data_IF_457919787894
#
_entry.id   IF_457919787894
#
_cell.length_a   1.000
_cell.length_b   1.000
_cell.length_c   1.000
_cell.angle_alpha   90.00
_cell.angle_beta   90.00
_cell.angle_gamma   90.00
#
_symmetry.space_group_name_H-M   'P 1'
#
loop_
_entity.id
_entity.type
_entity.pdbx_description
1 polymer ?
#
# COMPACT_ATOMS: atom_id res chain seq x y z
N UNK A 1 6.30 27.95 -8.34
CA UNK A 1 4.64 27.33 -8.19
C UNK A 1 4.64 27.44 -6.72
N UNK A 2 3.62 27.75 -6.14
CA UNK A 2 3.40 26.84 -4.68
C UNK A 2 3.26 25.45 -4.49
N UNK A 3 3.66 24.80 -3.34
CA UNK A 3 3.87 23.48 -2.81
C UNK A 3 2.99 23.01 -3.26
N UNK A 4 1.50 23.20 -3.69
CA UNK A 4 0.40 22.63 -3.58
C UNK A 4 -0.01 22.42 -5.03
N UNK A 5 0.40 23.56 -6.03
CA UNK A 5 0.10 23.10 -7.73
C UNK A 5 1.50 22.09 -7.96
N UNK A 6 2.93 22.15 -7.26
CA UNK A 6 2.94 21.07 -7.93
C UNK A 6 2.90 19.25 -7.69
N UNK A 7 2.25 19.60 -6.43
CA UNK A 7 1.66 17.94 -5.45
C UNK A 7 0.11 17.70 -6.74
N UNK A 8 -0.45 18.58 -7.17
CA UNK A 8 -1.82 18.38 -7.98
C UNK A 8 -1.61 17.77 -9.17
N UNK A 9 -0.58 18.43 -9.84
CA UNK A 9 0.09 18.21 -11.31
C UNK A 9 0.78 16.64 -11.16
N UNK A 10 1.95 16.76 -9.83
CA UNK A 10 2.27 14.83 -9.60
C UNK A 10 1.68 13.99 -9.70
N UNK A 11 0.37 14.41 -8.54
CA UNK A 11 -1.04 13.50 -8.37
C UNK A 11 -1.81 13.24 -9.81
N UNK A 12 -2.04 14.08 -11.13
CA UNK A 12 -2.58 14.15 -11.91
C UNK A 12 -1.89 13.52 -12.80
N UNK A 13 -0.79 13.28 -13.25
CA UNK A 13 0.60 12.43 -13.77
C UNK A 13 0.38 11.34 -13.58
N UNK A 14 0.88 11.31 -12.39
CA UNK A 14 0.24 9.71 -11.81
C UNK A 14 -0.40 8.78 -11.97
N UNK A 15 -2.25 10.01 -11.70
CA UNK A 15 -3.06 8.81 -12.45
C UNK A 15 -3.09 8.42 -13.72
N UNK A 16 -2.74 9.23 -14.69
CA UNK A 16 -2.76 9.06 -15.98
C UNK A 16 -1.96 8.00 -16.26
N UNK A 17 -0.79 7.98 -15.71
CA UNK A 17 0.07 7.04 -16.06
C UNK A 17 -0.23 5.70 -15.35
N UNK A 18 -1.33 5.51 -14.09
CA UNK A 18 -0.98 3.99 -13.61
C UNK A 18 -2.75 3.87 -14.88
N UNK A 19 -3.23 4.49 -15.07
CA UNK A 19 -4.61 4.40 -15.94
C UNK A 19 -3.52 3.59 -17.46
N UNK A 20 -2.45 4.08 -18.05
CA UNK A 20 -2.21 3.34 -19.27
C UNK A 20 -1.35 2.33 -19.23
N UNK A 21 -1.48 1.49 -17.37
CA UNK A 21 -0.32 0.57 -16.95
C UNK A 21 1.28 1.33 -16.74
N UNK A 22 1.53 2.19 -16.80
CA UNK A 22 2.29 2.41 -16.21
C UNK A 22 2.72 2.53 -14.83
N UNK A 23 3.78 2.30 -13.96
CA UNK A 23 4.33 1.65 -12.73
C UNK A 23 3.76 0.45 -12.26
N UNK A 24 3.63 -0.68 -13.24
CA UNK A 24 3.53 -1.75 -13.10
C UNK A 24 4.77 -2.76 -12.61
N UNK A 25 6.36 -2.01 -12.92
CA UNK A 25 7.68 -2.56 -12.53
C UNK A 25 7.80 -1.94 -11.14
N UNK A 26 6.39 -1.03 -10.40
CA UNK A 26 6.82 -0.33 -8.78
C UNK A 26 5.90 -1.45 -8.46
N UNK A 27 4.67 -1.85 -8.66
CA UNK A 27 3.59 -2.71 -8.48
C UNK A 27 4.62 -3.85 -7.82
N UNK A 28 5.60 -4.62 -9.02
CA UNK A 28 5.75 -5.83 -8.68
C UNK A 28 6.84 -5.66 -7.79
N UNK A 29 7.74 -4.53 -7.71
CA UNK A 29 8.66 -4.33 -6.49
C UNK A 29 8.28 -4.64 -5.24
N UNK A 30 6.96 -4.68 -5.26
CA UNK A 30 6.35 -4.62 -3.43
C UNK A 30 5.68 -5.41 -3.62
N UNK A 31 5.41 -6.48 -4.67
CA UNK A 31 5.11 -7.76 -4.03
C UNK A 31 5.45 -8.67 -2.69
N UNK A 32 4.08 -9.21 -2.86
CA UNK A 32 4.07 -9.55 -1.12
C UNK A 32 4.30 -11.37 -1.34
N UNK A 33 3.11 -10.98 -1.57
CA UNK A 33 2.73 -12.81 -1.76
C UNK A 33 0.92 -12.81 -2.45
N UNK A 34 0.69 -14.43 -2.55
CA UNK A 34 -0.77 -14.41 -2.74
C UNK A 34 -1.73 -14.83 -1.94
N UNK A 35 -2.68 -14.50 -2.19
CA UNK A 35 -4.16 -14.59 -1.11
C UNK A 35 -4.30 -16.47 -1.38
N UNK A 36 -4.44 -17.11 -0.62
CA UNK A 36 -4.71 -18.68 -1.23
C UNK A 36 -6.04 -18.63 -1.34
N UNK A 37 -7.18 -17.38 -2.29
CA UNK A 37 -8.76 -17.45 -2.33
C UNK A 37 -8.42 -15.60 -2.36
N UNK A 38 -9.90 -15.05 -3.58
CA UNK A 38 -10.34 -14.05 -3.37
C UNK A 38 -10.82 -13.25 -1.93
N UNK A 39 -10.60 -13.10 -1.38
CA UNK A 39 -11.29 -12.27 -0.35
C UNK A 39 -11.47 -10.88 -0.62
N UNK A 40 -13.40 -10.82 -0.28
CA UNK A 40 -13.42 -9.50 0.28
C UNK A 40 -12.64 -8.28 0.72
N UNK A 41 -13.04 -7.02 0.30
CA UNK A 41 -12.81 -5.99 1.18
C UNK A 41 -12.95 -6.39 2.63
N UNK A 42 -14.00 -6.70 3.10
CA UNK A 42 -14.76 -6.14 4.43
C UNK A 42 -13.93 -7.54 4.80
N UNK A 43 -13.98 -8.84 4.50
CA UNK A 43 -13.03 -9.64 5.38
C UNK A 43 -11.67 -9.89 5.70
N UNK A 44 -10.78 -8.99 4.58
CA UNK A 44 -9.83 -8.61 4.85
C UNK A 44 -9.21 -7.31 5.73
N UNK A 45 -10.24 -6.49 5.92
CA UNK A 45 -10.38 -5.02 6.90
C UNK A 45 -10.54 -6.25 8.57
N UNK A 46 -11.53 -7.03 8.21
CA UNK A 46 -11.77 -8.07 9.78
C UNK A 46 -10.50 -8.39 10.03
N UNK A 47 -9.80 -8.96 9.47
CA UNK A 47 -8.47 -9.75 9.83
C UNK A 47 -7.45 -9.19 10.33
N UNK A 48 -7.47 -7.48 10.13
CA UNK A 48 -6.54 -6.87 9.98
C UNK A 48 -6.68 -5.62 11.12
N UNK A 49 -7.70 -5.37 11.38
CA UNK A 49 -8.33 -4.89 12.18
C UNK A 49 -7.71 -4.68 13.61
N UNK A 50 -7.60 -5.97 14.44
CA UNK A 50 -6.65 -6.32 15.69
C UNK A 50 -5.77 -5.68 15.51
N UNK A 51 -5.05 -5.76 14.74
CA UNK A 51 -3.43 -5.71 14.06
C UNK A 51 -3.14 -4.46 14.12
N UNK A 52 -4.10 -3.33 14.44
CA UNK A 52 -3.73 -2.05 13.76
C UNK A 52 -4.45 -1.30 12.46
N UNK A 53 -4.52 -2.14 11.81
CA UNK A 53 -4.60 -1.90 10.29
C UNK A 53 -5.83 -0.44 10.37
N UNK A 54 -5.80 0.14 9.69
CA UNK A 54 -7.16 1.26 8.99
C UNK A 54 -6.91 1.77 7.74
N UNK A 55 -7.93 1.45 7.33
CA UNK A 55 -8.17 2.22 5.88
C UNK A 55 -7.45 3.22 5.21
N UNK A 56 -6.82 3.10 4.39
CA UNK A 56 -5.55 4.14 3.47
C UNK A 56 -6.41 5.27 2.53
N UNK A 57 -6.95 6.32 2.93
CA UNK A 57 -8.00 7.13 2.16
C UNK A 57 -6.69 8.06 1.45
N UNK A 58 -5.83 8.42 1.83
CA UNK A 58 -4.80 9.10 0.72
C UNK A 58 -3.69 8.11 0.23
N UNK A 59 -4.30 7.18 -0.71
CA UNK A 59 -3.30 6.36 -1.51
C UNK A 59 -3.51 6.53 -3.10
N UNK A 60 -2.97 5.84 -4.14
CA UNK A 60 -3.48 6.21 -4.78
C UNK A 60 -3.97 4.47 -5.80
N UNK A 61 -5.02 4.85 -6.13
CA UNK A 61 -5.42 3.49 -6.33
C UNK A 61 -5.05 2.57 -7.98
N UNK A 62 -4.05 1.25 -7.54
CA UNK A 62 -3.94 0.99 -9.04
C UNK A 62 -5.31 -0.17 -9.97
N UNK A 63 -4.48 -0.45 -11.22
CA UNK A 63 -5.30 -1.37 -11.35
C UNK A 63 -5.94 -2.51 -11.16
N UNK A 64 -7.00 -2.92 -10.62
CA UNK A 64 -7.32 -4.12 -9.94
C UNK A 64 -7.46 -4.37 -8.80
N UNK A 65 -6.99 -3.47 -8.07
CA UNK A 65 -6.62 -2.86 -6.93
C UNK A 65 -8.06 -2.95 -5.94
N UNK A 66 -8.60 -3.81 -4.99
CA UNK A 66 -10.00 -3.67 -4.57
C UNK A 66 -9.47 -2.94 -3.30
N UNK A 67 -8.46 -3.63 -2.62
CA UNK A 67 -8.48 -2.91 -0.68
C UNK A 67 -7.15 -2.12 -0.80
N UNK A 68 -7.43 -0.98 0.36
CA UNK A 68 -5.56 -0.72 0.78
C UNK A 68 -6.16 -0.45 2.33
N UNK A 69 -4.99 -0.38 2.87
CA UNK A 69 -5.35 -0.58 4.59
C UNK A 69 -3.42 0.21 4.73
N UNK A 70 -3.59 1.01 5.77
CA UNK A 70 -2.23 1.18 6.13
C UNK A 70 -2.28 1.07 8.00
N UNK A 71 -0.82 0.94 8.60
CA UNK A 71 -0.80 0.44 10.09
C UNK A 71 0.42 1.74 10.59
N UNK A 72 0.02 2.23 11.65
CA UNK A 72 0.88 3.17 11.73
C UNK A 72 2.21 2.26 12.85
N UNK A 73 2.89 3.07 12.60
CA UNK A 73 4.30 1.99 13.11
C UNK A 73 4.69 2.96 14.28
N UNK A 74 4.97 4.82 14.27
CA UNK A 74 5.22 5.38 14.85
C UNK A 74 4.39 6.63 14.08
N UNK A 75 5.36 7.61 14.87
CA UNK A 75 4.18 8.87 14.38
C UNK A 75 4.08 9.71 13.14
N UNK A 76 5.91 9.06 12.71
CA UNK A 76 6.51 9.72 10.93
C UNK A 76 6.00 8.16 9.79
N UNK A 77 6.03 6.64 10.68
CA UNK A 77 5.95 6.23 9.67
C UNK A 77 4.53 5.18 9.72
N UNK A 78 4.53 4.62 8.79
CA UNK A 78 3.08 3.30 8.47
C UNK A 78 3.65 2.36 7.50
N UNK A 79 3.30 1.10 7.92
CA UNK A 79 2.94 -0.20 6.70
C UNK A 79 2.11 0.48 5.90
N UNK A 80 2.06 0.50 4.57
CA UNK A 80 1.05 0.27 3.91
C UNK A 80 0.65 -0.83 3.03
N UNK A 81 -0.42 -1.61 2.60
CA UNK A 81 -0.64 -2.66 2.18
C UNK A 81 -1.63 -2.21 1.18
N UNK A 82 -1.79 -3.23 -0.01
CA UNK A 82 -2.66 -2.87 -1.32
C UNK A 82 -3.19 -4.40 -1.50
N UNK A 83 -4.32 -4.68 -1.82
CA UNK A 83 -4.93 -5.94 -2.16
C UNK A 83 -5.54 -6.15 -3.50
N UNK A 84 -5.75 -7.10 -4.30
CA UNK A 84 -5.61 -7.16 -5.36
C UNK A 84 -6.78 -7.81 -5.76
N UNK A 85 -7.87 -7.86 -7.17
CA UNK A 85 -8.83 -9.05 -7.54
C UNK A 85 -8.13 -10.29 -8.01
N UNK A 86 -7.11 -10.32 -8.53
CA UNK A 86 -5.76 -11.63 -9.11
C UNK A 86 -4.87 -12.18 -7.65
N UNK A 87 -5.97 -11.82 -6.46
CA UNK A 87 -5.02 -12.43 -5.00
C UNK A 87 -3.73 -11.95 -4.57
N UNK A 88 -2.96 -10.89 -5.37
CA UNK A 88 -2.25 -10.57 -5.16
C UNK A 88 -1.69 -9.25 -3.65
N UNK A 89 -0.91 -9.17 -2.86
CA UNK A 89 -1.03 -8.73 -2.06
C UNK A 89 0.49 -7.53 -2.28
N UNK A 90 0.37 -6.46 -2.24
CA UNK A 90 1.95 -5.86 -1.97
C UNK A 90 1.48 -5.05 -0.91
N UNK A 91 3.21 -4.58 -0.53
CA UNK A 91 2.90 -3.42 0.72
C UNK A 91 4.69 -2.68 0.68
N UNK A 92 4.62 -1.70 1.72
CA UNK A 92 6.00 -1.20 1.98
C UNK A 92 5.73 -0.27 3.39
N UNK A 93 7.35 0.16 3.95
CA UNK A 93 7.37 0.65 4.86
C UNK A 93 7.22 2.28 4.61
N UNK A 94 7.07 2.75 4.67
CA UNK A 94 7.10 4.19 4.50
C UNK A 94 6.91 5.54 5.44
N UNK A 95 7.19 6.40 5.24
CA UNK A 95 6.67 8.31 5.87
C UNK A 95 5.25 8.24 5.65
N UNK A 96 4.62 8.75 6.52
CA UNK A 96 2.89 9.02 6.65
C UNK A 96 2.54 10.09 5.32
N UNK A 97 1.68 10.24 5.39
CA UNK A 97 1.49 11.33 4.05
C UNK A 97 1.34 12.68 4.79
N UNK A 98 0.70 12.47 5.74
CA UNK A 98 -0.17 13.90 6.73
C UNK A 98 1.29 14.89 7.32
N UNK A 99 2.12 13.63 8.17
CA UNK A 99 3.21 14.59 8.82
C UNK A 99 4.38 15.13 7.52
N UNK A 100 4.31 14.33 6.32
CA UNK A 100 5.81 14.61 5.60
C UNK A 100 5.20 13.90 4.10
N UNK A 101 3.85 15.01 3.39
CA UNK A 101 3.58 14.76 2.39
C UNK A 101 4.74 14.75 1.18
N UNK A 102 5.57 15.88 0.77
CA UNK A 102 6.60 15.68 -0.26
C UNK A 102 8.29 14.72 0.10
N UNK A 103 8.33 14.48 1.15
CA UNK A 103 8.75 13.28 1.40
C UNK A 103 8.51 12.18 1.32
N UNK A 104 7.38 11.73 1.74
CA UNK A 104 6.92 10.28 1.47
C UNK A 104 6.82 10.32 -0.40
N UNK A 105 6.32 11.21 -1.16
CA UNK A 105 6.07 11.60 -2.53
C UNK A 105 7.44 11.38 -3.23
N UNK A 106 8.45 11.62 -2.80
CA UNK A 106 10.26 11.44 -3.01
C UNK A 106 10.27 9.99 -2.67
N UNK A 107 9.59 9.28 -1.83
CA UNK A 107 10.08 7.67 -1.09
C UNK A 107 11.23 7.97 0.05
N UNK A 108 10.95 8.90 0.70
CA UNK A 108 12.21 8.83 1.30
C UNK A 108 11.96 7.69 2.76
N UNK A 109 13.04 7.49 3.12
CA UNK A 109 12.89 6.02 3.89
C UNK A 109 11.85 4.94 3.53
N UNK A 110 11.20 4.91 2.22
CA UNK A 110 10.43 3.81 1.81
C UNK A 110 11.15 2.49 1.31
N UNK A 111 11.17 1.51 2.55
CA UNK A 111 11.54 -0.03 2.49
C UNK A 111 10.68 -0.90 1.91
N UNK A 112 10.98 -2.11 1.41
CA UNK A 112 9.60 -3.51 1.49
C UNK A 112 10.07 -3.69 3.37
N UNK A 113 8.36 -4.71 3.00
CA UNK A 113 7.84 -5.15 4.18
C UNK A 113 9.51 -6.57 4.72
N UNK A 114 10.02 -6.62 5.95
CA UNK A 114 10.89 -7.36 6.27
C UNK A 114 10.19 -8.97 6.27
N UNK A 115 11.13 -9.82 6.37
CA UNK A 115 10.14 -11.25 6.77
C UNK A 115 9.45 -11.65 7.87
N UNK A 116 9.65 -11.23 8.68
CA UNK A 116 8.86 -10.45 10.23
C UNK A 116 7.51 -10.06 9.85
N UNK A 117 7.26 -9.03 9.27
CA UNK A 117 6.35 -8.53 8.59
C UNK A 117 5.43 -9.25 7.68
N UNK A 118 6.16 -9.63 6.46
CA UNK A 118 5.57 -10.32 5.78
C UNK A 118 5.07 -11.89 6.69
N UNK A 119 6.01 -12.46 6.94
CA UNK A 119 5.00 -13.75 8.04
C UNK A 119 3.90 -13.73 8.54
N UNK A 120 3.99 -12.77 9.50
CA UNK A 120 2.76 -12.47 9.98
C UNK A 120 1.32 -11.99 9.44
N UNK A 121 1.74 -11.38 8.05
CA UNK A 121 0.76 -11.02 7.59
C UNK A 121 -0.03 -12.07 6.54
N UNK A 122 0.71 -13.40 6.43
CA UNK A 122 0.57 -14.24 5.80
C UNK A 122 0.20 -15.49 6.81
N UNK A 123 0.00 -15.15 7.97
CA UNK A 123 -0.31 -15.61 8.97
C UNK A 123 -1.86 -15.19 9.35
N UNK A 124 -2.48 -14.21 9.02
CA UNK A 124 -3.36 -14.13 8.98
C UNK A 124 -4.62 -14.14 8.15
N UNK A 125 -3.80 -14.30 6.88
CA UNK A 125 -4.78 -15.24 5.85
C UNK A 125 -4.66 -16.42 5.39
N UNK A 126 -3.92 -17.50 6.45
CA UNK A 126 -3.93 -18.70 6.20
C UNK A 126 -3.12 -18.95 5.11
N UNK A 127 -1.99 -18.23 4.86
CA UNK A 127 -1.12 -17.96 3.78
C UNK A 127 0.62 -19.16 4.40
N UNK A 128 0.80 -20.26 4.38
CA UNK A 128 1.74 -20.98 5.05
C UNK A 128 2.54 -21.48 3.95
N UNK A 129 2.88 -20.82 3.34
CA UNK A 129 3.98 -21.19 2.21
C UNK A 129 5.46 -20.08 2.64
#
# INVERSE_FOLDING_TARGET
>A
MSKGLLFKLVKWSRAVRIFFGGYTAMEEKHKLFELPYPFTPRQIYERLLDDGYQYNALSSTYKKQIFTVRKLVDIDHQLHLRFYSDTWVSGHYELTTEMWPVQHLRGKDLRALNEGEIFKLKGQFGVHR
#
